data_IF_891141437807
#
_entry.id   IF_891141437807
#
_cell.length_a   1.000
_cell.length_b   1.000
_cell.length_c   1.000
_cell.angle_alpha   90.00
_cell.angle_beta   90.00
_cell.angle_gamma   90.00
#
_symmetry.space_group_name_H-M   'P 1'
#
loop_
_entity.id
_entity.type
_entity.pdbx_description
1 polymer ?
#
# COMPACT_ATOMS: atom_id res chain seq x y z
N UNK A 1 11.73 -6.76 4.17
CA UNK A 1 10.98 -6.45 5.34
C UNK A 1 11.65 -6.77 6.57
N UNK A 2 11.91 -6.51 7.76
CA UNK A 2 12.91 -6.91 8.16
C UNK A 2 11.77 -7.88 9.56
N UNK A 3 10.49 -7.66 9.39
CA UNK A 3 9.44 -8.98 10.35
C UNK A 3 10.02 -9.64 9.44
N UNK A 4 9.55 -10.25 8.62
CA UNK A 4 9.46 -11.52 7.73
C UNK A 4 10.96 -12.16 7.93
N UNK A 5 12.45 -10.83 7.83
CA UNK A 5 13.50 -11.70 7.82
C UNK A 5 14.26 -12.10 9.41
N UNK A 6 13.08 -11.84 10.60
CA UNK A 6 13.27 -12.04 11.76
C UNK A 6 12.46 -13.00 11.79
N UNK A 7 11.15 -13.35 11.42
CA UNK A 7 10.93 -14.53 11.33
C UNK A 7 10.79 -15.41 10.96
N UNK A 8 11.41 -15.38 9.71
CA UNK A 8 12.15 -16.56 8.82
C UNK A 8 13.29 -17.42 9.07
N UNK A 9 14.56 -15.65 9.42
CA UNK A 9 15.83 -16.09 9.22
C UNK A 9 16.24 -15.77 10.78
N UNK A 10 15.41 -15.49 11.75
CA UNK A 10 16.31 -15.36 13.32
C UNK A 10 15.23 -16.00 14.45
N UNK A 11 14.61 -17.51 14.03
CA UNK A 11 13.94 -18.04 14.78
C UNK A 11 12.82 -17.26 15.27
N UNK A 12 12.27 -16.53 14.72
CA UNK A 12 11.66 -15.94 15.08
C UNK A 12 10.34 -15.99 16.23
N UNK A 13 9.76 -17.42 15.81
CA UNK A 13 8.84 -18.24 16.83
C UNK A 13 9.14 -18.24 18.20
N UNK A 14 10.71 -18.03 18.33
CA UNK A 14 11.35 -18.12 19.68
C UNK A 14 11.05 -17.06 20.29
N UNK A 15 11.19 -15.30 19.22
CA UNK A 15 11.45 -14.39 19.93
C UNK A 15 10.12 -13.57 19.93
N UNK A 16 9.04 -14.00 19.38
CA UNK A 16 8.12 -13.26 19.02
C UNK A 16 6.85 -13.62 19.32
N UNK A 17 5.73 -13.86 20.38
CA UNK A 17 4.65 -14.78 20.63
C UNK A 17 3.44 -14.19 19.32
N UNK A 18 3.65 -12.69 19.14
CA UNK A 18 3.06 -12.33 18.04
C UNK A 18 3.69 -11.28 16.94
N UNK A 19 3.18 -11.12 15.91
CA UNK A 19 3.83 -9.85 15.23
C UNK A 19 2.22 -9.40 14.47
N UNK A 20 2.71 -8.06 14.27
CA UNK A 20 1.84 -7.13 13.46
C UNK A 20 2.59 -6.54 12.01
N UNK A 21 2.11 -6.63 10.66
CA UNK A 21 2.63 -6.27 9.66
C UNK A 21 1.43 -5.56 8.66
N UNK A 22 1.26 -4.57 7.73
CA UNK A 22 0.97 -4.53 6.85
C UNK A 22 0.62 -6.04 6.20
N UNK A 23 -0.79 -6.10 5.60
CA UNK A 23 -1.08 -7.16 4.98
C UNK A 23 -0.80 -7.14 3.43
N UNK A 24 -1.16 -8.26 3.05
CA UNK A 24 -1.15 -8.39 1.21
C UNK A 24 0.63 -8.97 1.00
N UNK A 25 0.93 -9.57 1.17
CA UNK A 25 2.41 -10.91 1.19
C UNK A 25 2.85 -11.20 2.32
N UNK A 26 2.71 -10.75 3.54
CA UNK A 26 3.27 -11.51 4.55
C UNK A 26 3.10 -12.90 4.40
N UNK A 27 1.75 -13.21 4.48
CA UNK A 27 0.35 -14.37 5.15
C UNK A 27 1.51 -15.62 3.47
N UNK A 28 1.91 -14.75 2.41
CA UNK A 28 2.47 -15.68 1.31
C UNK A 28 3.90 -15.61 1.88
N UNK A 29 4.32 -14.81 2.72
CA UNK A 29 6.34 -14.90 2.81
C UNK A 29 6.34 -15.82 3.43
N UNK A 30 5.49 -15.64 5.17
CA UNK A 30 5.69 -16.45 6.51
C UNK A 30 4.76 -17.86 6.23
N UNK A 31 3.68 -17.95 5.50
CA UNK A 31 2.51 -19.07 5.41
C UNK A 31 3.51 -20.51 5.11
N UNK A 32 4.38 -19.78 3.43
CA UNK A 32 4.85 -20.65 2.79
C UNK A 32 6.30 -21.27 3.45
N UNK A 33 6.95 -20.45 4.49
CA UNK A 33 7.92 -20.93 5.03
C UNK A 33 7.56 -22.01 6.80
N UNK A 34 6.15 -21.51 6.62
CA UNK A 34 6.03 -22.23 7.78
C UNK A 34 6.79 -21.53 9.60
N UNK A 35 6.53 -19.92 8.89
CA UNK A 35 6.94 -19.26 9.73
C UNK A 35 6.18 -18.41 11.29
N UNK A 36 4.55 -18.80 10.75
CA UNK A 36 3.54 -18.26 11.50
C UNK A 36 2.84 -19.74 11.62
N UNK A 37 2.11 -19.20 13.06
CA UNK A 37 0.96 -20.96 12.79
C UNK A 37 -0.42 -20.62 12.40
N UNK A 38 -0.95 -21.26 11.96
CA UNK A 38 -2.37 -21.18 11.48
C UNK A 38 -3.13 -21.03 12.77
N UNK A 39 -4.10 -19.77 12.07
CA UNK A 39 -5.19 -19.66 13.41
C UNK A 39 -6.62 -20.57 12.97
N UNK A 40 -6.85 -21.29 14.04
CA UNK A 40 -8.46 -21.42 13.82
C UNK A 40 -9.47 -20.33 14.43
N UNK A 41 -9.90 -19.79 13.47
CA UNK A 41 -11.20 -19.27 13.77
C UNK A 41 -12.37 -19.46 14.51
N UNK A 42 -12.55 -20.78 14.93
CA UNK A 42 -13.39 -20.99 15.62
C UNK A 42 -13.01 -20.74 17.36
N UNK A 43 -11.88 -20.94 17.49
CA UNK A 43 -11.36 -20.13 18.46
C UNK A 43 -11.14 -18.71 18.94
N UNK A 44 -12.04 -17.65 17.50
CA UNK A 44 -11.76 -16.83 18.14
C UNK A 44 -13.51 -16.03 17.93
N UNK A 45 -14.05 -15.85 19.46
CA UNK A 45 -15.36 -15.57 19.69
C UNK A 45 -15.91 -14.07 18.27
N UNK A 46 -14.91 -13.05 18.62
CA UNK A 46 -15.35 -11.70 17.86
C UNK A 46 -15.17 -12.00 16.18
N UNK A 47 -14.58 -13.44 15.51
CA UNK A 47 -14.67 -13.30 14.16
C UNK A 47 -15.87 -13.32 13.36
N UNK A 48 -16.57 -13.50 13.56
CA UNK A 48 -18.11 -12.79 12.94
C UNK A 48 -18.05 -11.83 12.74
N UNK A 49 -17.14 -10.40 13.28
CA UNK A 49 -17.35 -9.43 13.67
C UNK A 49 -16.55 -8.59 12.86
N UNK A 50 -15.73 -9.78 11.94
CA UNK A 50 -14.59 -9.11 10.69
C UNK A 50 -15.86 -8.74 9.84
N UNK A 51 -14.94 -7.58 9.08
CA UNK A 51 -15.57 -7.10 8.05
C UNK A 51 -15.82 -8.18 6.98
N UNK A 52 -16.94 -7.89 6.10
CA UNK A 52 -17.07 -9.19 5.21
C UNK A 52 -15.86 -9.39 4.21
N UNK A 53 -15.50 -8.42 3.73
CA UNK A 53 -14.59 -8.29 2.64
C UNK A 53 -13.08 -9.18 2.69
N UNK A 54 -13.21 -9.56 4.45
CA UNK A 54 -11.56 -10.25 4.86
C UNK A 54 -12.59 -12.07 4.57
N UNK A 55 -13.80 -12.04 5.34
CA UNK A 55 -14.16 -13.53 4.65
C UNK A 55 -14.10 -14.43 3.92
N UNK A 56 -14.03 -15.39 3.87
CA UNK A 56 -13.76 -16.18 2.41
C UNK A 56 -14.54 -16.12 1.53
N UNK A 57 -13.78 -15.98 0.26
CA UNK A 57 -14.87 -15.12 -1.42
C UNK A 57 -14.81 -13.86 -1.18
N UNK A 58 -14.42 -13.03 0.06
CA UNK A 58 -13.99 -11.68 0.04
C UNK A 58 -12.62 -10.36 -1.08
N UNK A 59 -13.06 -10.07 -1.05
CA UNK A 59 -11.81 -9.06 -1.90
C UNK A 59 -10.29 -8.93 -1.18
N UNK A 60 -10.48 -9.19 -0.18
CA UNK A 60 -9.39 -8.80 0.83
C UNK A 60 -9.33 -10.26 1.74
N UNK A 61 -9.84 -10.90 1.61
CA UNK A 61 -9.26 -12.74 2.10
C UNK A 61 -7.92 -13.11 2.01
N UNK A 62 -7.22 -12.39 0.73
CA UNK A 62 -5.76 -13.26 0.59
C UNK A 62 -4.81 -12.32 1.48
N UNK A 63 -5.10 -11.27 1.71
CA UNK A 63 -4.57 -11.37 2.73
C UNK A 63 -4.58 -11.34 4.11
N UNK A 64 -5.25 -12.30 4.62
CA UNK A 64 -4.79 -13.00 5.87
C UNK A 64 -5.32 -14.54 5.30
N UNK A 65 -4.96 -15.39 3.85
CA UNK A 65 -5.00 -16.20 4.21
C UNK A 65 -3.90 -16.97 3.37
N UNK A 66 -2.99 -18.28 3.60
CA UNK A 66 -2.46 -18.95 2.47
C UNK A 66 -3.05 -20.48 2.25
N UNK A 67 -2.91 -20.60 1.07
CA UNK A 67 -3.32 -21.92 0.51
C UNK A 67 -4.75 -22.61 1.56
N UNK A 68 -5.64 -21.39 1.07
CA UNK A 68 -7.46 -21.72 2.05
C UNK A 68 -6.89 -21.82 3.64
N UNK A 69 -6.00 -21.98 4.24
CA UNK A 69 -5.90 -21.45 5.80
C UNK A 69 -5.45 -19.79 6.40
N UNK A 70 -5.78 -19.79 7.07
CA UNK A 70 -5.90 -18.52 7.81
C UNK A 70 -4.81 -18.25 8.87
N UNK A 71 -4.15 -16.83 8.68
CA UNK A 71 -2.81 -16.84 9.22
C UNK A 71 -2.83 -15.54 9.77
N UNK A 72 -3.40 -14.53 9.82
CA UNK A 72 -3.86 -13.73 10.45
C UNK A 72 -5.35 -13.39 10.40
N UNK A 73 -5.16 -12.35 11.88
CA UNK A 73 -6.50 -11.51 12.18
C UNK A 73 -6.57 -10.08 11.45
N UNK A 74 -7.27 -9.60 11.02
CA UNK A 74 -7.50 -8.01 10.33
C UNK A 74 -7.53 -7.01 11.58
N UNK A 75 -6.61 -6.61 11.97
CA UNK A 75 -6.66 -5.73 13.13
C UNK A 75 -7.29 -4.12 12.37
N UNK A 76 -6.36 -3.77 11.07
CA UNK A 76 -6.90 -2.33 11.13
C UNK A 76 -7.12 -2.47 9.72
N UNK A 77 -8.14 -1.69 8.88
CA UNK A 77 -8.22 -1.41 7.82
C UNK A 77 -8.15 0.10 7.25
N UNK A 78 -7.20 -0.08 5.91
CA UNK A 78 -7.36 1.76 6.09
C UNK A 78 -7.18 1.67 4.36
N UNK A 79 -7.68 2.50 3.59
CA UNK A 79 -7.46 3.21 2.21
C UNK A 79 -6.37 4.01 2.06
N UNK A 80 -5.58 3.43 0.77
CA UNK A 80 -5.08 4.30 0.35
C UNK A 80 -5.19 5.42 -0.95
N UNK A 81 -5.21 6.40 -0.44
CA UNK A 81 -5.64 7.76 -0.49
C UNK A 81 -5.09 9.05 -1.10
N UNK A 82 -5.41 9.98 -1.56
CA UNK A 82 -4.50 11.39 -1.95
C UNK A 82 -5.00 12.38 -0.80
N UNK A 83 -3.62 13.45 0.09
CA UNK A 83 -4.46 14.35 0.84
C UNK A 83 -3.78 15.57 -0.45
N UNK A 84 -4.17 16.59 0.00
CA UNK A 84 -4.23 18.17 -0.54
C UNK A 84 -4.55 19.22 0.57
N UNK A 85 -4.16 20.17 -0.18
CA UNK A 85 -4.03 21.34 0.13
C UNK A 85 -5.25 22.12 -0.46
N UNK A 86 -6.65 21.73 -0.40
CA UNK A 86 -7.69 22.30 -1.36
C UNK A 86 -7.32 24.07 -1.26
N UNK A 87 -6.79 24.81 -0.15
CA UNK A 87 -7.05 25.62 -0.42
C UNK A 87 -6.04 26.77 -1.54
N UNK A 88 -4.99 25.92 -1.80
CA UNK A 88 -3.86 25.92 -2.54
C UNK A 88 -4.16 25.64 -3.86
N UNK A 89 -5.03 24.02 -4.14
CA UNK A 89 -5.40 23.98 -5.38
C UNK A 89 -6.74 24.93 -6.18
N UNK A 90 -7.63 24.76 -4.77
CA UNK A 90 -9.04 25.89 -5.46
C UNK A 90 -9.68 24.95 -6.18
N UNK A 91 -9.45 23.11 -6.21
CA UNK A 91 -10.50 22.71 -6.51
C UNK A 91 -10.30 21.32 -6.16
N UNK A 92 -11.47 20.33 -5.67
CA UNK A 92 -10.82 19.03 -5.58
C UNK A 92 -10.61 17.97 -7.13
N UNK A 93 -9.27 17.36 -6.89
CA UNK A 93 -8.91 16.48 -7.30
C UNK A 93 -9.57 15.31 -7.85
N UNK A 94 -9.78 14.50 -9.22
CA UNK A 94 -10.96 13.37 -9.13
C UNK A 94 -10.10 12.02 -9.73
N UNK A 95 -8.87 12.44 -9.79
CA UNK A 95 -8.00 11.41 -10.29
C UNK A 95 -6.39 11.35 -9.97
N UNK A 96 -5.97 10.05 -10.15
CA UNK A 96 -4.61 10.10 -9.47
C UNK A 96 -3.83 10.97 -10.46
N UNK A 97 -4.49 11.31 -11.72
CA UNK A 97 -3.50 12.18 -12.61
C UNK A 97 -2.92 13.62 -12.14
N UNK A 98 -3.19 13.95 -10.80
CA UNK A 98 -2.63 15.72 -10.85
C UNK A 98 -1.23 14.96 -9.88
N UNK A 99 -1.23 14.01 -9.60
CA UNK A 99 -0.03 13.95 -9.14
C UNK A 99 1.17 13.95 -10.13
N UNK A 100 0.64 13.56 -11.48
CA UNK A 100 1.28 13.96 -12.79
C UNK A 100 1.47 14.85 -13.80
N UNK A 101 0.74 15.83 -13.16
CA UNK A 101 0.34 17.17 -13.82
C UNK A 101 1.72 18.13 -13.53
N UNK A 102 2.36 18.09 -14.69
CA UNK A 102 3.21 19.22 -14.80
C UNK A 102 3.53 20.84 -13.98
N UNK A 103 2.22 20.90 -14.27
CA UNK A 103 1.55 22.15 -13.28
C UNK A 103 2.04 22.20 -11.83
N UNK A 104 1.84 20.94 -10.95
CA UNK A 104 2.08 20.49 -9.28
C UNK A 104 3.90 20.08 -9.66
N UNK A 105 4.30 20.01 -10.42
CA UNK A 105 6.25 19.77 -10.42
C UNK A 105 6.73 20.51 -9.34
N UNK A 106 7.26 19.57 -8.67
CA UNK A 106 8.20 20.24 -7.55
C UNK A 106 7.12 20.06 -6.19
N UNK A 107 6.00 19.82 -6.09
CA UNK A 107 4.83 20.10 -5.54
C UNK A 107 4.15 18.63 -4.68
N UNK A 108 4.38 17.76 -4.98
CA UNK A 108 3.84 16.84 -5.55
C UNK A 108 4.93 15.63 -4.22
N UNK A 109 4.51 14.78 -3.34
CA UNK A 109 5.07 13.67 -2.79
C UNK A 109 4.39 12.48 -3.10
N UNK A 110 5.18 11.61 -2.83
CA UNK A 110 4.68 9.81 -2.67
C UNK A 110 5.05 8.84 -1.24
N UNK A 111 4.27 7.92 -0.92
CA UNK A 111 4.69 6.88 -0.47
C UNK A 111 5.92 6.36 -0.68
N UNK A 112 7.02 6.25 0.05
CA UNK A 112 8.48 5.46 -0.13
C UNK A 112 8.32 4.25 -0.36
N UNK A 113 6.54 3.98 -0.66
CA UNK A 113 6.62 2.22 -0.24
C UNK A 113 6.15 1.71 -1.93
N UNK A 114 7.04 0.76 -2.38
CA UNK A 114 6.58 0.01 -3.55
C UNK A 114 5.24 -0.30 -3.66
N UNK A 115 4.21 -1.05 -2.82
CA UNK A 115 3.24 -1.74 -3.29
C UNK A 115 2.21 -0.70 -3.62
N UNK A 116 1.58 0.28 -2.43
CA UNK A 116 0.69 1.49 -2.48
C UNK A 116 1.34 2.50 -4.03
N UNK A 117 2.62 2.93 -3.91
CA UNK A 117 3.01 3.52 -4.97
C UNK A 117 2.56 3.08 -6.95
N UNK A 118 3.34 1.99 -6.73
CA UNK A 118 3.22 0.94 -7.90
C UNK A 118 2.01 0.58 -7.98
N UNK A 119 0.45 0.53 -7.12
CA UNK A 119 -0.35 0.02 -7.28
C UNK A 119 -1.35 0.97 -7.72
N UNK A 120 -0.92 2.62 -6.88
CA UNK A 120 -2.13 4.00 -7.51
C UNK A 120 -1.35 4.21 -8.70
N UNK A 121 -0.34 4.67 -8.97
CA UNK A 121 -0.01 4.91 -10.45
C UNK A 121 0.36 3.75 -11.66
N UNK A 122 -0.31 2.54 -11.50
CA UNK A 122 -0.98 1.41 -12.42
C UNK A 122 -2.22 1.50 -12.52
N UNK A 123 -3.13 1.89 -11.46
CA UNK A 123 -4.66 2.56 -11.79
C UNK A 123 -4.44 3.59 -12.46
N UNK A 124 -3.73 4.88 -12.36
CA UNK A 124 -4.10 6.01 -12.95
C UNK A 124 -3.49 5.81 -14.73
N UNK A 125 -2.28 4.76 -15.29
CA UNK A 125 -1.78 4.89 -16.35
C UNK A 125 -2.74 3.95 -17.27
N UNK A 126 -3.12 2.92 -16.31
CA UNK A 126 -4.56 1.85 -17.09
C UNK A 126 -5.74 2.79 -17.34
N UNK A 127 -6.64 3.77 -16.48
CA UNK A 127 -7.42 4.47 -16.95
C UNK A 127 -7.33 5.71 -17.79
N UNK A 128 -5.91 6.12 -17.61
CA UNK A 128 -5.81 7.51 -18.75
C UNK A 128 -5.35 6.29 -20.48
N UNK A 129 -5.27 5.11 -20.24
CA UNK A 129 -5.22 4.38 -21.33
C UNK A 129 -3.36 4.73 -21.29
N UNK A 130 -2.48 4.99 -20.62
CA UNK A 130 -1.11 5.61 -20.84
C UNK A 130 -0.93 4.09 -20.98
N UNK A 131 -0.91 2.83 -20.42
CA UNK A 131 -0.58 1.63 -20.12
C UNK A 131 -1.43 0.52 -20.32
N UNK A 132 -0.91 -0.70 -20.90
CA UNK A 132 -1.72 -1.90 -20.57
C UNK A 132 -1.95 -2.86 -19.61
N UNK A 133 -2.58 -2.67 -18.70
CA UNK A 133 -2.48 -3.06 -17.04
C UNK A 133 -4.06 -3.90 -17.03
N UNK A 134 -3.58 -5.20 -16.84
CA UNK A 134 -4.71 -6.15 -16.99
C UNK A 134 -5.22 -5.92 -15.26
N UNK A 135 -4.81 -5.35 -14.27
CA UNK A 135 -5.04 -6.11 -12.89
C UNK A 135 -4.16 -4.88 -12.01
N UNK A 136 -4.20 -3.71 -11.76
CA UNK A 136 -3.29 -2.94 -10.44
C UNK A 136 -3.12 -3.69 -9.62
N UNK A 137 -3.39 -4.65 -8.81
CA UNK A 137 -3.56 -5.30 -7.64
C UNK A 137 -2.89 -7.41 -7.87
N UNK A 138 -2.57 -7.27 -9.24
CA UNK A 138 -1.77 -8.46 -9.64
C UNK A 138 -1.14 -8.21 -10.89
N UNK A 139 -0.26 -6.93 -10.86
CA UNK A 139 0.32 -7.14 -12.06
C UNK A 139 1.36 -7.98 -12.49
N UNK A 140 1.81 -8.19 -13.36
CA UNK A 140 2.77 -8.89 -14.32
C UNK A 140 3.78 -8.52 -14.20
N UNK A 141 5.18 -8.78 -14.70
CA UNK A 141 6.69 -8.30 -14.49
C UNK A 141 6.61 -7.69 -15.18
N UNK A 142 6.16 -7.64 -16.59
CA UNK A 142 6.49 -6.57 -17.70
C UNK A 142 5.05 -5.37 -16.90
N UNK A 143 4.14 -5.29 -17.18
CA UNK A 143 3.12 -4.25 -16.36
C UNK A 143 4.22 -3.43 -15.09
N UNK A 144 4.48 -4.19 -14.28
CA UNK A 144 5.11 -3.20 -13.13
C UNK A 144 6.27 -2.74 -13.48
N UNK A 145 7.16 -3.54 -14.60
CA UNK A 145 8.58 -3.25 -15.25
C UNK A 145 7.79 -1.01 -15.93
N UNK A 146 6.62 -1.18 -16.77
CA UNK A 146 6.56 -0.21 -17.52
C UNK A 146 6.08 0.78 -16.16
N UNK A 147 5.37 0.50 -15.17
CA UNK A 147 4.96 1.29 -14.28
C UNK A 147 6.37 1.99 -13.32
N UNK A 148 7.06 0.90 -13.19
CA UNK A 148 8.18 1.84 -12.39
C UNK A 148 9.09 2.50 -13.26
N UNK A 149 9.28 2.19 -14.91
CA UNK A 149 10.32 3.11 -15.46
C UNK A 149 8.88 4.81 -15.66
N UNK A 150 7.43 4.35 -15.87
CA UNK A 150 6.77 5.93 -15.39
C UNK A 150 7.25 6.81 -14.28
N UNK A 151 7.70 6.07 -13.42
CA UNK A 151 7.97 6.26 -11.77
C UNK A 151 9.32 6.91 -12.46
N UNK A 152 9.97 6.25 -13.01
CA UNK A 152 11.29 7.14 -12.80
C UNK A 152 11.66 7.84 -13.59
N UNK A 153 10.77 7.73 -14.44
CA UNK A 153 11.28 9.40 -15.69
C UNK A 153 10.39 10.26 -15.04
N UNK A 154 9.16 10.06 -14.28
CA UNK A 154 8.92 11.58 -13.42
C UNK A 154 9.95 11.65 -12.44
N UNK A 155 10.03 10.74 -11.46
CA UNK A 155 11.01 11.68 -10.65
C UNK A 155 12.63 12.24 -11.19
N UNK A 156 12.96 11.77 -12.38
CA UNK A 156 14.10 12.05 -12.92
C UNK A 156 13.99 13.71 -13.61
N UNK A 157 12.49 13.50 -14.21
CA UNK A 157 12.03 15.25 -14.34
C UNK A 157 11.76 16.17 -13.53
N UNK A 158 11.72 15.71 -12.15
CA UNK A 158 11.76 16.78 -10.81
C UNK A 158 10.09 16.99 -10.52
N UNK A 159 10.04 15.60 -10.81
CA UNK A 159 7.63 15.74 -10.72
C UNK A 159 7.72 15.65 -9.18
N UNK A 160 8.40 14.76 -8.60
CA UNK A 160 8.47 14.91 -6.83
C UNK A 160 8.96 15.61 -6.10
N UNK A 161 8.57 16.44 -5.13
CA UNK A 161 9.95 17.00 -4.07
C UNK A 161 10.35 16.24 -3.99
N UNK A 162 9.95 14.86 -3.06
CA UNK A 162 10.13 13.54 -2.35
C UNK A 162 9.35 12.43 -2.43
N UNK A 163 9.94 11.39 -1.78
CA UNK A 163 9.28 10.40 -1.02
C UNK A 163 8.91 10.09 0.52
N UNK A 164 8.34 9.67 1.00
CA UNK A 164 8.42 9.66 2.74
C UNK A 164 7.82 8.35 3.07
N UNK A 165 8.61 8.51 4.15
CA UNK A 165 8.64 7.02 4.78
C UNK A 165 7.70 7.46 6.45
N UNK A 166 7.05 6.91 6.95
CA UNK A 166 6.57 6.95 8.32
C UNK A 166 5.21 8.39 8.06
N UNK A 167 4.52 8.04 9.33
CA UNK A 167 3.47 8.84 9.37
C UNK A 167 3.78 10.06 9.66
N UNK A 168 4.99 10.31 10.69
CA UNK A 168 4.79 11.99 10.88
C UNK A 168 5.54 12.64 9.80
N UNK A 169 6.73 11.88 8.66
CA UNK A 169 6.99 12.92 7.95
C UNK A 169 5.66 12.85 6.77
N UNK A 170 4.82 12.01 6.62
CA UNK A 170 3.89 12.34 5.45
C UNK A 170 3.14 13.61 6.07
N UNK A 171 2.69 13.46 7.20
CA UNK A 171 1.94 14.67 7.88
C UNK A 171 3.05 16.11 8.23
N UNK A 172 4.22 15.67 8.36
CA UNK A 172 4.70 17.23 7.75
C UNK A 172 4.85 17.75 7.10
N UNK A 173 5.19 16.97 6.05
CA UNK A 173 5.07 17.53 4.42
C UNK A 173 3.68 18.51 4.12
N UNK A 174 2.80 18.03 4.43
CA UNK A 174 1.23 18.63 4.21
C UNK A 174 0.93 19.75 4.95
N UNK A 175 1.47 19.66 6.37
CA UNK A 175 0.63 20.71 7.28
C UNK A 175 2.12 21.77 7.03
N UNK A 176 3.09 21.65 6.25
CA UNK A 176 3.96 22.61 6.79
C UNK A 176 4.35 23.51 5.05
N UNK A 177 3.35 22.95 4.38
CA UNK A 177 2.98 23.11 2.82
C UNK A 177 4.04 23.04 1.84
N UNK A 178 5.19 22.03 2.42
CA UNK A 178 5.78 21.89 1.41
C UNK A 178 6.01 21.25 0.20
N UNK A 179 4.38 20.25 0.58
CA UNK A 179 3.62 19.83 -0.90
C UNK A 179 2.46 20.36 -0.97
N UNK A 180 1.80 20.41 -2.20
CA UNK A 180 0.62 20.68 -2.12
C UNK A 180 -0.44 19.80 -1.99
N UNK A 181 0.22 18.47 -2.66
CA UNK A 181 -0.77 16.79 -2.47
C UNK A 181 0.78 15.68 -2.27
N UNK A 182 -0.12 14.88 -1.89
CA UNK A 182 0.48 13.27 -1.49
C UNK A 182 -0.28 12.08 -1.93
N UNK A 183 -0.05 11.36 -2.56
CA UNK A 183 -0.27 9.53 -1.95
C UNK A 183 -0.16 9.33 -0.40
N UNK A 184 -1.48 9.05 0.24
CA UNK A 184 -0.95 8.91 1.61
C UNK A 184 -2.10 8.08 1.94
N UNK A 185 -1.81 7.68 3.40
CA UNK A 185 -3.11 6.97 3.99
C UNK A 185 -4.44 7.90 4.51
N UNK A 186 -5.16 7.59 4.12
CA UNK A 186 -6.62 8.12 4.47
C UNK A 186 -6.52 9.03 6.13
N UNK A 187 -5.50 8.13 7.24
CA UNK A 187 -5.43 9.13 8.34
C UNK A 187 -4.31 10.13 8.83
N UNK A 188 -3.88 10.35 7.45
CA UNK A 188 -2.93 11.64 7.42
C UNK A 188 -3.49 12.83 6.47
N UNK A 189 -4.57 12.42 5.74
CA UNK A 189 -5.34 13.36 5.13
C UNK A 189 -6.38 14.61 5.92
#
# INVERSE_FOLDING_TARGET
DESIQKMVVGDGNRLFDAITDNGGGMEDALGSQNAIAEIDPSRIPNWKNILPVYHEGGAAAHSIRYEGKVYATPMIANADSMAYDFKALGFHPESWEVLFDPEFKGRVAMQNDFGPTLTNTAIYLKESGKASIKDPADMEPDEVRDVAEFLIENKKNGQFRTFWDGFQNGVGLLATGEVLMSSTWEAIA
#
